data_IF_565591333587
#
_entry.id   IF_565591333587
#
_cell.length_a   1.000
_cell.length_b   1.000
_cell.length_c   1.000
_cell.angle_alpha   90.00
_cell.angle_beta   90.00
_cell.angle_gamma   90.00
#
_symmetry.space_group_name_H-M   'P 1'
#
loop_
_entity.id
_entity.type
_entity.pdbx_description
1 polymer ?
#
# COMPACT_ATOMS: atom_id res chain seq x y z
N UNK A 1 10.61 -27.43 -6.02
CA UNK A 1 9.89 -26.74 -4.96
C UNK A 1 9.95 -25.64 -4.25
N UNK A 2 11.82 -25.28 -3.42
CA UNK A 2 12.19 -24.79 -3.07
C UNK A 2 12.48 -23.16 -3.58
N UNK A 3 12.51 -23.33 -4.58
CA UNK A 3 13.10 -22.22 -5.86
C UNK A 3 11.39 -21.48 -6.06
N UNK A 4 10.56 -22.35 -6.24
CA UNK A 4 9.00 -21.62 -6.37
C UNK A 4 8.29 -20.90 -5.01
N UNK A 5 8.62 -21.54 -3.85
CA UNK A 5 8.64 -20.83 -2.44
C UNK A 5 9.75 -19.46 -2.71
N UNK A 6 11.03 -19.95 -2.68
CA UNK A 6 12.39 -18.51 -2.70
C UNK A 6 11.27 -17.29 -3.28
N UNK A 7 10.79 -17.84 -4.55
CA UNK A 7 10.51 -17.17 -5.16
C UNK A 7 9.24 -15.58 -4.78
N UNK A 8 8.32 -16.52 -4.06
CA UNK A 8 7.35 -16.18 -3.87
C UNK A 8 7.84 -15.56 -2.06
N UNK A 9 8.54 -15.55 -1.43
CA UNK A 9 9.34 -14.82 -0.20
C UNK A 9 9.37 -13.52 -1.00
N UNK A 10 10.07 -13.71 -2.09
CA UNK A 10 10.91 -11.86 -2.70
C UNK A 10 9.80 -11.31 -3.53
N UNK A 11 8.86 -11.84 -3.86
CA UNK A 11 7.72 -11.37 -4.69
C UNK A 11 7.04 -10.54 -3.28
N UNK A 12 6.34 -11.43 -2.22
CA UNK A 12 5.82 -10.72 -1.05
C UNK A 12 6.47 -9.38 -0.73
N UNK A 13 7.77 -9.86 -0.49
CA UNK A 13 8.49 -8.68 0.40
C UNK A 13 8.38 -7.23 -0.75
N UNK A 14 8.82 -7.69 -2.13
CA UNK A 14 8.64 -6.87 -3.16
C UNK A 14 7.37 -5.95 -3.11
N UNK A 15 6.21 -6.74 -2.87
CA UNK A 15 4.67 -5.94 -3.04
C UNK A 15 4.24 -5.56 -1.38
N UNK A 16 5.00 -5.70 -0.22
CA UNK A 16 4.66 -5.10 0.62
C UNK A 16 5.46 -3.53 0.45
N UNK A 17 6.58 -3.35 0.57
CA UNK A 17 7.68 -2.82 -0.23
C UNK A 17 7.04 -1.41 -1.15
N UNK A 18 6.72 -1.95 -2.11
CA UNK A 18 5.56 -1.34 -2.83
C UNK A 18 4.29 -0.18 -2.10
N UNK A 19 3.67 -1.60 -1.45
CA UNK A 19 2.36 -0.79 -0.59
C UNK A 19 3.21 0.07 0.28
N UNK A 20 3.98 -0.15 1.08
CA UNK A 20 4.71 0.61 1.89
C UNK A 20 4.67 2.48 1.06
N UNK A 21 5.63 2.17 0.16
CA UNK A 21 6.07 3.56 -0.42
C UNK A 21 4.85 4.74 -1.24
N UNK A 22 3.66 3.81 -1.20
CA UNK A 22 2.09 4.52 -2.08
C UNK A 22 1.39 5.02 -0.29
N UNK A 23 1.43 4.19 0.73
CA UNK A 23 1.00 5.04 1.67
C UNK A 23 1.73 6.28 1.90
N UNK A 24 3.13 5.88 2.11
CA UNK A 24 4.48 7.39 2.62
C UNK A 24 4.08 8.48 1.80
N UNK A 25 3.61 8.54 0.28
CA UNK A 25 3.48 9.34 -0.29
C UNK A 25 2.16 9.56 0.03
N UNK A 26 0.96 8.92 0.02
CA UNK A 26 -0.19 9.44 0.36
C UNK A 26 -0.65 10.49 1.37
N UNK A 27 0.56 10.10 2.52
CA UNK A 27 0.61 11.08 3.90
C UNK A 27 1.33 12.14 3.41
N UNK A 28 2.12 12.33 2.74
CA UNK A 28 2.81 13.18 1.95
C UNK A 28 2.51 14.14 1.42
N UNK A 29 0.94 13.66 0.40
CA UNK A 29 -0.07 14.38 -0.59
C UNK A 29 -0.72 14.92 0.21
N UNK A 30 -1.44 14.46 1.37
CA UNK A 30 -2.54 14.76 2.04
C UNK A 30 -2.17 15.96 3.04
N UNK A 31 -0.70 16.11 3.75
CA UNK A 31 -0.56 17.03 4.22
C UNK A 31 -0.21 18.46 3.29
N UNK A 32 0.25 18.25 2.30
CA UNK A 32 0.10 19.51 0.97
C UNK A 32 -0.81 20.15 0.70
N UNK A 33 -2.18 18.82 0.23
CA UNK A 33 -3.66 19.07 0.47
C UNK A 33 -4.17 19.89 1.27
N UNK A 34 -3.94 19.98 2.64
CA UNK A 34 -4.65 20.31 3.83
C UNK A 34 -4.06 22.01 3.42
N UNK A 35 -2.65 22.30 3.65
CA UNK A 35 -2.25 23.81 3.08
C UNK A 35 -2.64 24.30 1.96
N UNK A 36 -3.02 23.55 0.90
CA UNK A 36 -3.70 24.17 -0.34
C UNK A 36 -5.10 24.44 0.08
N UNK A 37 -5.73 23.34 0.84
CA UNK A 37 -7.07 24.00 1.88
C UNK A 37 -7.93 24.94 2.06
N UNK A 38 -6.41 25.08 3.04
CA UNK A 38 -6.56 26.09 4.38
C UNK A 38 -6.37 27.93 3.96
N UNK A 39 -5.89 27.42 2.47
CA UNK A 39 -5.37 29.03 1.61
C UNK A 39 -6.91 29.35 1.05
N UNK A 40 -7.67 28.50 0.39
CA UNK A 40 -8.39 29.02 -1.06
C UNK A 40 -10.04 28.36 -1.01
N UNK A 41 -11.07 29.48 -0.82
CA UNK A 41 -12.37 29.53 -1.50
C UNK A 41 -13.11 28.20 -1.82
N UNK A 42 -14.24 28.03 -1.13
CA UNK A 42 -15.24 26.49 -1.70
C UNK A 42 -15.52 26.26 -2.32
N UNK A 43 -15.22 26.65 -4.08
CA UNK A 43 -15.33 26.08 -5.26
C UNK A 43 -14.15 24.59 -4.82
N UNK A 44 -12.89 24.93 -4.78
CA UNK A 44 -11.74 24.06 -5.02
C UNK A 44 -12.28 23.33 -3.80
N UNK A 45 -13.17 23.35 -3.15
CA UNK A 45 -12.80 21.76 -2.23
C UNK A 45 -13.85 20.98 -2.51
N UNK A 46 -14.02 20.90 -3.83
CA UNK A 46 -15.18 19.77 -4.15
C UNK A 46 -14.26 18.80 -5.03
N UNK A 47 -13.77 19.46 -6.05
CA UNK A 47 -12.38 18.66 -7.06
C UNK A 47 -11.24 17.52 -5.99
N UNK A 48 -11.04 18.87 -4.50
CA UNK A 48 -9.86 18.03 -3.71
C UNK A 48 -10.84 16.96 -3.07
N UNK A 49 -12.15 16.92 -2.82
CA UNK A 49 -12.37 15.76 -2.29
C UNK A 49 -12.75 14.49 -2.60
N UNK A 50 -12.82 14.53 -4.38
CA UNK A 50 -12.55 13.87 -4.88
C UNK A 50 -11.52 12.77 -5.22
N UNK A 51 -10.22 14.22 -5.43
CA UNK A 51 -9.47 13.54 -5.48
C UNK A 51 -8.86 12.78 -3.74
N UNK A 52 -9.20 13.13 -3.06
CA UNK A 52 -8.81 12.21 -1.94
C UNK A 52 -9.68 11.01 -1.44
N UNK A 53 -11.02 10.95 -2.18
CA UNK A 53 -11.47 10.30 -1.63
C UNK A 53 -11.46 8.99 -2.65
N UNK A 54 -10.49 8.78 -3.73
CA UNK A 54 -9.77 8.42 -4.74
C UNK A 54 -8.66 7.66 -4.28
N UNK A 55 -7.69 8.47 -3.62
CA UNK A 55 -6.53 8.14 -2.48
C UNK A 55 -6.82 7.31 -1.50
N UNK A 56 -8.13 7.68 -0.65
CA UNK A 56 -7.86 7.06 0.39
C UNK A 56 -8.87 5.45 0.20
N UNK A 57 -8.99 5.42 -0.92
CA UNK A 57 -9.76 4.07 -1.54
C UNK A 57 -8.63 3.66 -1.89
N UNK A 58 -7.61 3.83 -2.54
CA UNK A 58 -5.93 3.52 -2.94
C UNK A 58 -5.29 3.24 -2.08
N UNK A 59 -5.42 3.39 -0.96
CA UNK A 59 -4.34 3.74 0.30
C UNK A 59 -5.28 2.17 1.08
N UNK A 60 -6.32 2.01 1.32
CA UNK A 60 -7.15 0.97 1.79
C UNK A 60 -7.15 -0.24 1.10
N UNK A 61 -6.89 -0.27 -0.53
CA UNK A 61 -6.69 -1.08 -1.26
C UNK A 61 -5.31 -1.70 -0.54
N UNK A 62 -4.49 -0.97 -0.87
CA UNK A 62 -3.09 -1.01 -0.40
C UNK A 62 -2.58 -2.19 0.71
N UNK A 63 -3.72 -1.57 2.03
CA UNK A 63 -3.28 -2.48 3.93
C UNK A 63 -3.91 -3.42 3.35
N UNK A 64 -5.22 -3.89 2.45
CA UNK A 64 -5.63 -5.35 1.91
C UNK A 64 -4.54 -6.32 1.44
N UNK A 65 -3.60 -5.49 0.30
CA UNK A 65 -2.41 -6.22 -0.73
C UNK A 65 -1.34 -6.28 0.83
N UNK A 66 -1.02 -5.94 1.18
CA UNK A 66 -0.42 -5.82 2.39
C UNK A 66 -0.24 -6.98 3.09
N UNK A 67 -1.63 -7.20 3.59
CA UNK A 67 -2.62 -8.49 4.27
C UNK A 67 -2.52 -9.43 3.46
N UNK A 68 -2.19 -9.52 2.06
CA UNK A 68 -2.41 -11.09 0.97
C UNK A 68 -1.40 -11.23 1.54
N UNK A 69 0.03 -10.32 1.31
CA UNK A 69 1.64 -10.74 0.97
C UNK A 69 2.01 -10.93 2.21
N UNK A 70 1.77 -10.82 3.07
CA UNK A 70 1.93 -10.98 4.63
C UNK A 70 1.69 -12.54 4.77
N UNK A 71 0.65 -12.98 4.55
CA UNK A 71 0.17 -14.40 4.48
C UNK A 71 0.52 -15.31 3.41
N UNK A 72 0.95 -14.56 2.63
CA UNK A 72 1.47 -15.32 1.18
C UNK A 72 3.20 -15.51 1.68
N UNK A 73 3.20 -14.85 2.50
CA UNK A 73 5.03 -14.64 3.14
C UNK A 73 5.10 -15.74 4.34
N UNK A 74 4.27 -15.97 4.81
CA UNK A 74 3.88 -17.20 6.26
C UNK A 74 3.78 -18.20 5.65
N UNK A 75 2.97 -18.58 4.68
CA UNK A 75 2.75 -19.78 3.84
C UNK A 75 4.11 -20.32 3.38
N UNK A 76 4.36 -19.33 2.06
CA UNK A 76 5.95 -19.91 1.82
C UNK A 76 7.13 -19.95 2.02
N UNK A 77 7.22 -19.11 3.56
CA UNK A 77 8.27 -19.28 5.17
C UNK A 77 8.09 -20.95 5.45
N UNK A 78 7.05 -21.33 5.81
CA UNK A 78 6.79 -22.11 6.30
C UNK A 78 6.79 -23.36 5.11
N UNK A 79 6.03 -23.47 4.07
CA UNK A 79 6.80 -24.03 3.24
C UNK A 79 8.42 -24.70 2.84
N UNK A 80 9.09 -24.02 2.58
CA UNK A 80 10.47 -23.66 2.45
C UNK A 80 11.00 -24.63 3.64
N UNK A 81 11.03 -23.91 5.19
CA UNK A 81 11.61 -24.45 5.94
C UNK A 81 10.81 -26.02 6.44
N UNK A 82 9.60 -26.01 6.00
CA UNK A 82 8.93 -27.86 6.08
C UNK A 82 9.95 -28.91 5.60
N UNK A 83 10.40 -28.15 4.35
CA UNK A 83 11.42 -29.13 3.11
C UNK A 83 13.12 -29.23 3.64
N UNK A 84 13.26 -28.36 4.41
CA UNK A 84 14.39 -28.69 4.98
C UNK A 84 14.73 -30.19 6.01
#
# INVERSE_FOLDING_TARGET
MKTLSLIGILISILGIVLCLGIIDNFVAYGNKLIDYLNLNHKEIKHEIFSITSVLDTGRTICFVLMGLFAFNLFVCTKVYRSRT
#
